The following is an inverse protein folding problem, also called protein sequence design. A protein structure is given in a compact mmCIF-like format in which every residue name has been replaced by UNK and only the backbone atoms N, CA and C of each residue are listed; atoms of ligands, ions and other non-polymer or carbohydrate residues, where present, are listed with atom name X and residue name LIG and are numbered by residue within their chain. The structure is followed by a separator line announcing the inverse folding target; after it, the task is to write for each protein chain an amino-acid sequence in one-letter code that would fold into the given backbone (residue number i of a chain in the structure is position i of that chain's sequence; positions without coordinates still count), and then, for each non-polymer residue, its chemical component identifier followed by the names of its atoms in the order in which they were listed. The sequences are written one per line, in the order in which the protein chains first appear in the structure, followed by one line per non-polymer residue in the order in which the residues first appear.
data_IF_897633566650
#
_entry.id   IF_897633566650
#
_cell.length_a   1.000
_cell.length_b   1.000
_cell.length_c   1.000
_cell.angle_alpha   90.00
_cell.angle_beta   90.00
_cell.angle_gamma   90.00
#
_symmetry.space_group_name_H-M   'P 1'
#
loop_
_entity.id
_entity.type
_entity.pdbx_description
1 polymer ?
#
# COMPACT_ATOMS: atom_id res chain seq x y z
N UNK A 1 4.49 19.49 0.38
CA UNK A 1 4.67 18.79 -1.02
C UNK A 1 5.77 17.74 -1.03
N UNK A 2 7.18 18.12 -0.22
CA UNK A 2 8.58 17.96 -0.72
C UNK A 2 8.59 16.69 0.04
N UNK A 3 7.85 16.28 1.29
CA UNK A 3 8.02 15.11 2.37
C UNK A 3 7.12 14.67 1.69
N UNK A 4 6.15 14.04 0.45
CA UNK A 4 5.04 13.43 0.21
C UNK A 4 6.14 12.82 -0.97
N UNK A 5 6.91 13.77 -1.48
CA UNK A 5 7.50 13.26 -2.58
C UNK A 5 8.80 12.71 -2.36
N UNK A 6 9.52 13.02 -1.56
CA UNK A 6 10.35 12.32 -0.85
C UNK A 6 10.17 10.64 -0.49
N UNK A 7 8.49 10.75 0.11
CA UNK A 7 8.04 9.13 0.65
C UNK A 7 7.70 8.32 -0.91
N UNK A 8 7.16 9.14 -1.60
CA UNK A 8 7.29 8.25 -3.19
C UNK A 8 8.99 7.77 -3.81
N UNK A 9 9.47 8.62 -3.41
CA UNK A 9 10.75 8.25 -4.05
C UNK A 9 11.44 6.89 -3.13
N UNK A 10 11.13 7.08 -2.03
CA UNK A 10 11.68 5.88 -0.91
C UNK A 10 10.76 4.93 -1.46
N UNK A 11 9.79 4.60 -1.65
CA UNK A 11 8.47 3.30 -2.05
C UNK A 11 9.27 2.72 -3.11
N UNK A 12 9.38 3.89 -4.07
CA UNK A 12 10.11 3.36 -5.20
C UNK A 12 11.07 2.62 -5.02
N UNK A 13 12.00 2.63 -4.58
CA UNK A 13 13.53 2.15 -4.44
C UNK A 13 13.31 1.32 -3.50
N UNK A 14 12.35 1.47 -2.43
CA UNK A 14 12.36 -0.04 -2.00
C UNK A 14 11.25 -1.13 -2.58
N UNK A 15 10.85 -1.04 -3.19
CA UNK A 15 9.91 -1.59 -3.97
C UNK A 15 10.93 -2.12 -5.04
N UNK A 16 11.92 -2.06 -5.99
CA UNK A 16 12.84 -2.40 -6.87
C UNK A 16 13.68 -2.73 -5.59
N UNK A 17 14.03 -2.57 -5.06
CA UNK A 17 15.14 -3.51 -4.02
C UNK A 17 14.81 -4.54 -3.51
N UNK A 18 13.45 -4.70 -3.19
CA UNK A 18 12.67 -5.72 -2.60
C UNK A 18 13.00 -6.85 -4.13
N UNK A 19 12.06 -5.89 -4.94
CA UNK A 19 12.18 -7.05 -6.45
C UNK A 19 13.28 -8.17 -6.47
N UNK A 20 14.82 -6.64 -6.44
CA UNK A 20 15.90 -7.48 -6.91
C UNK A 20 16.04 -8.70 -5.79
N UNK A 21 15.97 -8.33 -4.79
CA UNK A 21 16.17 -9.67 -3.26
C UNK A 21 15.51 -10.62 -3.19
N UNK A 22 13.71 -10.78 -4.00
CA UNK A 22 13.15 -11.91 -4.02
C UNK A 22 13.58 -12.67 -5.59
N UNK A 23 13.42 -12.08 -6.34
CA UNK A 23 14.12 -12.87 -7.65
C UNK A 23 15.27 -13.22 -7.73
N UNK A 24 16.36 -12.45 -7.12
CA UNK A 24 17.65 -13.55 -7.14
C UNK A 24 17.81 -14.62 -5.88
N UNK A 25 16.96 -14.88 -4.51
CA UNK A 25 17.05 -15.09 -3.61
C UNK A 25 16.18 -16.37 -4.39
N UNK A 26 15.13 -16.18 -4.61
CA UNK A 26 14.18 -17.25 -5.02
C UNK A 26 14.06 -17.98 -6.89
N UNK A 27 14.88 -17.15 -7.16
CA UNK A 27 14.86 -17.34 -8.78
C UNK A 27 14.16 -17.42 -9.73
N UNK A 28 12.94 -16.23 -9.21
CA UNK A 28 12.02 -15.97 -10.04
C UNK A 28 11.79 -15.36 -10.98
N UNK A 29 11.49 -16.17 -12.22
CA UNK A 29 11.07 -15.37 -13.52
C UNK A 29 10.45 -13.75 -13.63
N UNK A 30 10.47 -13.30 -14.38
CA UNK A 30 10.02 -11.63 -14.70
C UNK A 30 8.52 -11.64 -14.48
N UNK A 31 8.11 -13.10 -14.83
CA UNK A 31 6.70 -12.83 -14.97
C UNK A 31 5.89 -13.25 -13.79
N UNK A 32 6.90 -13.74 -12.72
CA UNK A 32 6.20 -14.07 -11.23
C UNK A 32 5.21 -13.10 -10.72
N UNK A 33 3.85 -13.44 -10.23
CA UNK A 33 2.91 -12.67 -9.90
C UNK A 33 3.55 -11.63 -8.64
N UNK A 34 4.49 -12.05 -7.52
CA UNK A 34 5.08 -11.56 -6.95
C UNK A 34 6.12 -10.47 -7.06
N UNK A 35 6.58 -11.10 -7.95
CA UNK A 35 7.54 -9.94 -8.71
C UNK A 35 6.45 -8.33 -10.13
N UNK A 36 5.81 -9.10 -10.22
CA UNK A 36 4.42 -8.04 -10.99
C UNK A 36 4.08 -7.03 -9.67
N UNK A 37 3.47 -7.63 -8.99
CA UNK A 37 2.90 -6.64 -7.90
C UNK A 37 4.19 -5.60 -7.15
N UNK A 38 5.18 -6.08 -6.79
CA UNK A 38 6.41 -5.13 -6.36
C UNK A 38 6.91 -3.97 -7.94
N UNK A 39 6.42 -4.16 -8.78
CA UNK A 39 6.76 -3.48 -9.84
C UNK A 39 5.59 -2.56 -10.25
N UNK A 40 4.80 -3.24 -10.07
CA UNK A 40 3.09 -2.00 -9.79
C UNK A 40 3.19 -1.06 -9.09
N UNK A 41 3.86 -1.41 -7.79
CA UNK A 41 4.22 -0.81 -6.71
C UNK A 41 5.11 0.36 -7.23
N UNK A 42 6.27 0.17 -7.88
CA UNK A 42 7.40 0.90 -7.87
C UNK A 42 6.74 1.70 -8.94
N UNK A 43 5.98 1.32 -10.10
CA UNK A 43 5.59 1.91 -11.26
C UNK A 43 4.86 3.29 -10.53
N UNK A 44 3.74 2.73 -9.72
CA UNK A 44 2.85 3.75 -9.00
C UNK A 44 3.86 4.96 -8.07
N UNK A 45 4.46 4.27 -7.19
CA UNK A 45 5.59 5.34 -6.76
C UNK A 45 6.17 6.37 -7.97
N UNK A 46 6.71 5.96 -8.91
CA UNK A 46 7.25 6.43 -10.08
C UNK A 46 6.36 7.98 -10.71
N UNK A 47 5.32 7.59 -11.61
CA UNK A 47 4.45 8.24 -11.55
C UNK A 47 3.71 9.16 -10.78
N UNK A 48 3.71 8.88 -9.78
CA UNK A 48 3.39 9.75 -8.16
C UNK A 48 4.16 11.08 -7.74
N UNK A 49 5.77 10.67 -8.32
CA UNK A 49 6.59 11.45 -8.03
C UNK A 49 6.91 12.36 -9.55
N UNK A 50 6.90 11.63 -10.32
CA UNK A 50 7.51 12.78 -11.32
C UNK A 50 5.70 13.56 -11.39
N UNK A 51 4.35 13.52 -11.31
CA UNK A 51 3.61 14.36 -11.16
C UNK A 51 3.80 15.30 -10.00
N UNK A 52 4.25 14.71 -8.58
CA UNK A 52 4.65 15.94 -7.86
C UNK A 52 5.73 16.96 -7.97
N UNK A 53 6.85 16.27 -8.68
CA UNK A 53 8.25 17.31 -9.24
C UNK A 53 7.55 18.09 -10.23
N UNK A 54 6.38 17.63 -11.37
CA UNK A 54 6.11 18.67 -12.19
C UNK A 54 5.24 19.81 -11.26
N UNK A 55 4.55 19.32 -10.89
CA UNK A 55 3.11 20.38 -9.58
C UNK A 55 4.01 21.25 -8.91
N UNK A 56 5.54 20.93 -8.05
CA UNK A 56 6.29 21.60 -7.39
C UNK A 56 7.37 22.77 -8.35
N UNK A 57 7.25 22.78 -9.68
CA UNK A 57 7.88 23.19 -10.62
C UNK A 57 7.11 24.02 -11.20
N UNK A 58 5.40 23.96 -11.06
CA UNK A 58 4.66 24.73 -11.64
C UNK A 58 3.64 25.59 -10.70
N UNK A 59 4.33 26.69 -10.18
CA UNK A 59 4.43 27.66 -9.39
C UNK A 59 3.02 28.44 -10.25
N UNK A 60 1.90 28.40 -10.07
CA UNK A 60 0.83 29.35 -10.64
C UNK A 60 1.44 30.80 -10.42
N UNK A 61 0.58 31.64 -11.04
CA UNK A 61 1.20 33.13 -11.39
C UNK A 61 1.08 33.77 -9.97
N UNK A 62 1.90 35.00 -9.46
CA UNK A 62 1.53 35.10 -8.54
C UNK A 62 0.59 35.34 -7.75
N UNK A 63 0.09 34.71 -6.68
CA UNK A 63 -1.29 35.20 -6.03
C UNK A 63 -1.46 36.33 -5.70
N UNK A 64 -2.40 37.24 -6.12
CA UNK A 64 -2.68 38.63 -5.74
C UNK A 64 -3.19 38.66 -4.57
N UNK A 65 -3.81 37.69 -3.84
CA UNK A 65 -4.89 37.84 -2.49
C UNK A 65 -4.07 36.91 -1.66
N UNK A 66 -4.41 37.22 -0.04
CA UNK A 66 -4.38 36.25 0.60
C UNK A 66 -4.84 34.91 0.25
N UNK A 67 -6.90 35.03 0.01
CA UNK A 67 -7.58 33.95 -0.72
C UNK A 67 -7.29 33.03 -1.85
N UNK A 68 -6.37 34.08 -2.97
CA UNK A 68 -5.96 33.16 -3.59
C UNK A 68 -4.85 32.13 -3.36
N UNK A 69 -4.05 32.38 -2.38
CA UNK A 69 -2.83 31.81 -2.10
C UNK A 69 -3.53 30.30 -1.41
N UNK A 70 -4.96 30.77 -0.50
CA UNK A 70 -5.83 29.70 0.42
C UNK A 70 -6.31 28.66 -0.65
N UNK A 71 -6.75 29.49 -1.40
CA UNK A 71 -7.25 28.31 -2.49
C UNK A 71 -6.28 27.28 -3.27
N UNK A 72 -4.85 27.97 -3.69
CA UNK A 72 -3.91 27.48 -4.50
C UNK A 72 -3.53 26.09 -3.58
N UNK A 73 -3.11 26.63 -1.95
CA UNK A 73 -3.15 25.49 -1.19
C UNK A 73 -3.92 24.09 -1.15
N UNK A 74 -5.21 24.59 -1.17
CA UNK A 74 -6.05 23.40 -1.27
C UNK A 74 -6.82 22.77 -2.69
N UNK A 75 -6.13 23.17 -3.36
CA UNK A 75 -6.18 22.50 -4.80
C UNK A 75 -4.82 21.76 -5.34
N UNK A 76 -3.89 22.24 -4.57
CA UNK A 76 -2.85 21.30 -3.98
C UNK A 76 -2.61 20.42 -3.36
N UNK A 77 -3.30 20.36 -2.49
CA UNK A 77 -3.62 19.43 -1.25
C UNK A 77 -4.41 18.39 -1.98
N UNK A 78 -5.36 18.81 -2.32
CA UNK A 78 -6.51 17.70 -3.17
C UNK A 78 -6.02 17.15 -4.28
N UNK A 79 -5.23 17.17 -4.56
CA UNK A 79 -4.67 16.88 -6.23
C UNK A 79 -3.15 15.81 -5.42
N UNK A 80 -2.55 16.44 -4.49
CA UNK A 80 -1.57 15.24 -3.63
C UNK A 80 -2.69 13.57 -2.97
N UNK A 81 -3.30 14.11 -2.27
CA UNK A 81 -4.61 13.33 -1.91
C UNK A 81 -4.96 12.23 -2.71
N UNK A 82 -5.69 13.01 -3.69
CA UNK A 82 -6.05 12.06 -5.18
C UNK A 82 -4.99 11.08 -6.18
N UNK A 83 -3.87 11.69 -5.91
CA UNK A 83 -2.59 10.91 -6.30
C UNK A 83 -2.31 9.88 -5.65
N UNK A 84 -2.15 10.37 -4.02
CA UNK A 84 -2.05 9.30 -2.98
C UNK A 84 -2.51 8.15 -3.03
N UNK A 85 -4.21 8.35 -2.93
CA UNK A 85 -5.30 7.78 -3.29
C UNK A 85 -4.97 6.33 -4.41
N UNK A 86 -4.85 7.41 -5.29
CA UNK A 86 -4.89 6.22 -6.62
C UNK A 86 -3.69 5.38 -6.44
N UNK A 87 -2.33 5.80 -6.11
CA UNK A 87 -1.48 5.08 -6.11
C UNK A 87 -1.74 3.72 -5.11
N UNK A 88 -1.95 4.41 -3.82
CA UNK A 88 -2.54 3.33 -2.85
C UNK A 88 -3.59 1.97 -3.11
N UNK A 89 -4.69 2.19 -3.76
CA UNK A 89 -5.90 1.90 -4.14
C UNK A 89 -5.03 0.69 -5.31
N UNK A 90 -4.35 1.46 -6.09
CA UNK A 90 -3.83 0.46 -7.07
C UNK A 90 -2.95 -0.77 -6.88
N UNK A 91 -1.77 -0.03 -5.91
CA UNK A 91 -1.23 -1.00 -5.01
C UNK A 91 -1.68 -2.21 -4.30
N UNK A 92 -2.55 -2.01 -3.91
CA UNK A 92 -3.12 -3.01 -2.55
C UNK A 92 -3.93 -4.16 -4.02
N UNK A 93 -4.45 -3.68 -4.81
CA UNK A 93 -5.26 -4.46 -5.64
C UNK A 93 -4.03 -5.24 -6.44
N UNK A 94 -3.03 -4.58 -6.54
CA UNK A 94 -2.10 -6.01 -7.03
C UNK A 94 -1.54 -6.70 -5.98
N UNK A 95 -1.40 -6.61 -4.84
CA UNK A 95 -0.80 -6.94 -3.73
C UNK A 95 -2.02 -8.13 -3.82
N UNK A 96 -3.45 -7.91 -3.67
CA UNK A 96 -4.23 -8.73 -3.76
C UNK A 96 -4.35 -9.83 -4.76
N UNK A 97 -4.30 -9.40 -5.96
CA UNK A 97 -4.10 -10.55 -7.16
C UNK A 97 -2.73 -11.10 -7.02
N UNK A 98 -1.60 -10.77 -6.33
CA UNK A 98 -0.38 -11.86 -6.42
C UNK A 98 -0.83 -12.50 -5.38
N UNK A 99 -1.06 -11.97 -4.30
CA UNK A 99 -1.42 -13.37 -3.09
C UNK A 99 -2.24 -14.66 -3.24
N UNK A 100 -3.29 -14.08 -4.25
CA UNK A 100 -4.11 -15.19 -4.94
C UNK A 100 -3.40 -15.72 -5.81
N UNK A 101 -2.83 -15.34 -6.61
CA UNK A 101 -2.06 -16.45 -7.52
C UNK A 101 -0.99 -17.10 -6.86
N UNK A 102 -0.19 -16.48 -5.91
CA UNK A 102 0.89 -17.40 -5.38
C UNK A 102 0.47 -18.46 -4.63
N UNK A 103 -1.36 -18.05 -3.63
CA UNK A 103 -1.70 -19.60 -2.66
C UNK A 103 -2.57 -20.29 -3.57
N UNK A 104 -3.06 -20.14 -5.05
CA UNK A 104 -3.57 -20.71 -6.35
C UNK A 104 -2.44 -21.68 -6.92
N UNK A 105 -1.36 -21.39 -7.56
CA UNK A 105 -0.13 -22.05 -7.51
C UNK A 105 0.65 -22.73 -6.45
N UNK A 106 0.49 -22.38 -5.26
CA UNK A 106 0.95 -23.46 -4.39
C UNK A 106 0.04 -23.63 -3.36
N UNK A 107 -1.01 -24.26 -3.58
CA UNK A 107 -1.69 -24.63 -2.53
C UNK A 107 -1.96 -25.73 -0.68
N UNK A 108 -0.66 -26.18 -1.15
CA UNK A 108 0.10 -26.67 -0.26
C UNK A 108 0.94 -26.46 0.71
N UNK A 109 1.28 -24.93 0.51
CA UNK A 109 1.83 -23.86 1.29
C UNK A 109 0.91 -22.89 2.16
N UNK A 110 0.03 -22.94 2.16
CA UNK A 110 -1.05 -22.45 2.59
C UNK A 110 -2.43 -23.05 2.25
N UNK A 111 -3.40 -23.51 3.36
CA UNK A 111 -4.47 -23.72 3.55
C UNK A 111 -5.47 -22.89 3.23
N UNK A 112 -6.43 -22.11 2.78
CA UNK A 112 -7.28 -20.97 2.89
C UNK A 112 -8.61 -21.78 2.66
N UNK A 113 -9.67 -21.03 3.20
CA UNK A 113 -11.09 -21.87 3.09
C UNK A 113 -11.46 -21.87 1.37
N UNK A 114 -11.86 -22.76 1.26
CA UNK A 114 -13.34 -22.71 -0.53
C UNK A 114 -13.55 -21.52 -0.34
N UNK A 115 -13.96 -21.04 -1.62
CA UNK A 115 -14.88 -20.71 -2.01
C UNK A 115 -14.13 -18.79 -2.34
N UNK A 116 -14.94 -18.10 -2.40
CA UNK A 116 -14.46 -16.45 -2.79
C UNK A 116 -12.94 -16.18 -1.86
N UNK A 117 -11.87 -16.37 -2.60
CA UNK A 117 -10.41 -16.24 -1.67
C UNK A 117 -10.21 -14.14 -1.95
N UNK A 118 -10.19 -13.91 -0.40
CA UNK A 118 -9.79 -12.42 -0.46
C UNK A 118 -8.33 -12.17 0.14
N UNK A 119 -7.58 -11.28 -0.17
CA UNK A 119 -6.41 -11.14 0.56
C UNK A 119 -6.70 -11.22 2.11
N UNK A 120 -7.65 -10.46 3.16
CA UNK A 120 -8.03 -10.44 4.54
C UNK A 120 -8.01 -11.56 4.81
N UNK A 121 -8.74 -13.38 3.97
CA UNK A 121 -8.61 -14.55 4.61
C UNK A 121 -6.95 -15.05 4.34
N UNK A 122 -6.19 -14.83 3.13
CA UNK A 122 -4.66 -15.16 3.01
C UNK A 122 -3.57 -14.60 4.21
N UNK A 123 -4.32 -13.00 4.41
CA UNK A 123 -3.56 -13.10 5.80
C UNK A 123 -3.61 -13.55 6.60
N UNK A 124 -5.10 -13.65 7.23
CA UNK A 124 -5.61 -14.33 8.46
C UNK A 124 -4.68 -15.88 8.36
N UNK A 125 -4.99 -16.10 7.49
CA UNK A 125 -4.30 -17.98 7.43
C UNK A 125 -2.55 -18.22 7.42
N UNK A 126 -2.14 -17.16 6.68
CA UNK A 126 -0.39 -16.90 7.04
C UNK A 126 0.15 -16.66 8.67
N UNK A 127 -1.04 -15.70 9.27
CA UNK A 127 -0.54 -15.22 10.82
C UNK A 127 -1.19 -16.68 11.36
N UNK A 128 -2.22 -17.30 10.88
CA UNK A 128 -2.21 -18.74 11.75
C UNK A 128 -1.11 -19.77 11.76
N UNK A 129 -0.80 -19.65 10.29
CA UNK A 129 0.33 -20.54 9.94
C UNK A 129 2.00 -20.15 10.67
N UNK A 130 1.87 -18.87 11.33
CA UNK A 130 3.16 -18.48 11.71
C UNK A 130 4.20 -18.24 10.53
N UNK A 131 3.43 -17.54 9.11
CA UNK A 131 4.11 -17.08 8.37
C UNK A 131 4.86 -15.18 8.36
N UNK A 132 3.44 -14.69 9.63
CA UNK A 132 3.49 -13.39 9.92
C UNK A 132 3.45 -13.35 10.89
N UNK A 133 3.80 -12.31 12.02
CA UNK A 133 3.28 -12.30 13.29
C UNK A 133 1.42 -12.07 13.11
N UNK A 134 0.99 -11.56 14.01
CA UNK A 134 -0.28 -11.39 14.46
C UNK A 134 -0.45 -9.70 14.32
N UNK A 135 1.09 -9.33 15.27
CA UNK A 135 1.19 -7.68 14.83
C UNK A 135 1.04 -7.40 13.50
N UNK A 136 1.59 -8.10 12.83
CA UNK A 136 1.68 -7.87 11.49
C UNK A 136 0.21 -8.09 10.75
N UNK A 137 -0.68 -9.20 10.80
CA UNK A 137 -1.61 -9.48 10.67
C UNK A 137 -2.91 -8.19 11.16
N UNK A 138 -2.79 -7.72 11.66
CA UNK A 138 -3.43 -6.34 12.92
C UNK A 138 -3.44 -5.08 11.93
N UNK A 139 -1.56 -5.01 11.22
CA UNK A 139 -1.61 -3.62 10.29
C UNK A 139 -2.30 -4.14 9.34
N UNK A 140 -2.31 -5.21 8.67
CA UNK A 140 -2.41 -5.49 7.19
C UNK A 140 -4.23 -5.72 7.39
N UNK A 141 -5.11 -5.85 8.22
CA UNK A 141 -6.33 -5.13 8.93
C UNK A 141 -6.83 -4.19 8.88
N UNK A 142 -5.97 -2.80 9.80
CA UNK A 142 -6.50 -1.81 9.18
C UNK A 142 -6.12 -1.59 7.69
N UNK A 143 -4.56 -1.62 6.64
CA UNK A 143 -4.73 -1.48 5.81
C UNK A 143 -5.79 -1.80 4.49
N UNK A 144 -6.97 -3.04 4.90
CA UNK A 144 -7.56 -3.15 4.50
C UNK A 144 -8.87 -2.80 4.70
N UNK A 145 -9.08 -2.41 5.74
CA UNK A 145 -10.04 -1.12 6.14
C UNK A 145 -10.08 -0.06 5.36
N UNK A 146 -9.01 0.90 5.64
CA UNK A 146 -8.46 2.27 4.80
C UNK A 146 -8.76 1.96 3.57
N UNK A 147 -8.23 1.16 2.82
CA UNK A 147 -8.35 0.58 1.54
C UNK A 147 -10.02 0.49 1.17
N UNK A 148 -11.29 -0.21 2.01
CA UNK A 148 -12.20 -0.29 2.04
C UNK A 148 -13.40 1.05 2.01
N UNK A 149 -12.97 1.59 3.33
CA UNK A 149 -13.18 3.16 3.26
C UNK A 149 -12.91 4.35 1.85
N UNK A 150 -11.76 3.98 1.26
CA UNK A 150 -11.64 5.09 0.42
C UNK A 150 -12.43 4.33 -1.02
N UNK A 151 -12.75 3.57 -1.21
CA UNK A 151 -13.28 2.62 -2.45
C UNK A 151 -15.02 2.92 -2.16
N UNK A 152 -15.61 2.57 -1.15
CA UNK A 152 -16.67 2.43 -1.24
C UNK A 152 -17.47 3.05 -0.35
N UNK A 153 -16.91 3.34 0.80
CA UNK A 153 -17.58 4.45 1.63
C UNK A 153 -17.37 6.14 1.47
N UNK A 154 -16.62 7.13 0.31
CA UNK A 154 -15.92 8.34 0.62
C UNK A 154 -15.45 8.71 1.53
N UNK A 155 -14.47 7.11 2.27
CA UNK A 155 -13.59 7.60 2.93
C UNK A 155 -14.72 8.06 4.79
N UNK A 156 -15.36 7.48 4.97
CA UNK A 156 -16.25 7.27 5.99
C UNK A 156 -16.25 5.93 6.54
N UNK A 157 -15.62 6.37 7.82
CA UNK A 157 -15.58 4.84 9.06
C UNK A 157 -16.99 4.20 9.07
N UNK A 158 -17.00 3.34 9.71
CA UNK A 158 -18.93 2.98 10.00
C UNK A 158 -18.27 2.03 11.23
N UNK A 159 -17.39 2.20 12.12
CA UNK A 159 -16.98 2.16 13.55
C UNK A 159 -15.72 2.57 13.92
N UNK A 160 -15.60 2.95 15.33
CA UNK A 160 -14.30 3.37 15.67
C UNK A 160 -13.11 2.64 15.98
N UNK A 161 -12.69 2.16 15.45
CA UNK A 161 -11.23 1.42 15.50
C UNK A 161 -9.85 2.12 15.19
N UNK A 162 -8.71 1.36 15.89
CA UNK A 162 -7.23 1.54 15.52
C UNK A 162 -6.60 0.49 15.40
N UNK A 163 -5.16 0.75 14.52
CA UNK A 163 -4.34 0.10 13.91
C UNK A 163 -3.23 0.93 13.78
N UNK A 164 -2.01 0.10 14.45
CA UNK A 164 -0.67 -0.14 14.70
C UNK A 164 -0.26 -0.63 13.68
N UNK A 165 0.67 -0.19 12.75
CA UNK A 165 1.19 -0.57 11.72
C UNK A 165 2.47 -0.65 12.16
N UNK A 166 3.06 -1.82 12.22
CA UNK A 166 4.77 -2.13 12.79
C UNK A 166 5.47 -1.57 11.87
N UNK A 167 6.27 -0.28 12.81
CA UNK A 167 6.84 0.51 12.05
C UNK A 167 6.72 1.68 11.11
N UNK A 168 5.33 1.39 11.25
CA UNK A 168 4.53 2.84 10.07
C UNK A 168 3.48 3.52 11.21
N UNK A 169 3.02 3.97 10.52
CA UNK A 169 1.74 5.12 10.78
C UNK A 169 0.27 4.09 12.14
N UNK A 170 0.26 5.10 13.00
CA UNK A 170 -1.19 4.29 13.43
C UNK A 170 -2.26 4.85 12.99
N UNK A 171 -3.58 4.09 12.20
CA UNK A 171 -4.86 4.42 11.54
C UNK A 171 -5.71 4.28 12.31
N UNK A 172 -6.12 5.78 12.62
CA UNK A 172 -7.54 5.70 13.69
C UNK A 172 -8.09 6.33 12.74
N UNK A 173 -9.83 5.18 12.58
CA UNK A 173 -11.17 5.80 12.63
C UNK A 173 -12.07 6.04 13.89
N UNK A 174 -13.06 7.10 13.29
CA UNK A 174 -14.27 7.17 13.89
C UNK A 174 -15.56 7.07 13.19
N UNK A 175 -16.15 6.39 14.01
CA UNK A 175 -17.75 6.40 13.38
C UNK A 175 -18.12 7.20 12.75
N UNK A 176 -18.87 6.88 11.89
CA UNK A 176 -19.59 8.26 11.06
C UNK A 176 -18.42 9.48 10.40
N UNK A 177 -17.10 9.44 10.74
CA UNK A 177 -16.45 10.59 10.29
C UNK A 177 -15.73 10.08 9.15
N UNK A 178 -15.45 11.36 8.46
CA UNK A 178 -14.46 11.12 7.21
C UNK A 178 -13.04 10.80 7.93
N UNK A 179 -12.32 10.03 7.30
CA UNK A 179 -10.88 9.88 7.86
C UNK A 179 -9.93 11.39 7.29
N UNK A 180 -9.57 11.76 8.43
CA UNK A 180 -8.61 13.06 8.34
C UNK A 180 -7.43 12.25 8.57
N UNK A 181 -6.50 12.89 7.51
CA UNK A 181 -4.80 12.68 8.07
C UNK A 181 -3.97 13.66 7.56
N UNK A 182 -2.82 13.82 7.54
CA UNK A 182 -1.95 14.20 7.00
C UNK A 182 -1.49 13.99 5.54
N UNK A 183 -0.86 14.69 4.60
CA UNK A 183 -0.87 14.36 3.32
C UNK A 183 0.19 13.11 2.81
N UNK A 184 0.88 12.90 4.13
CA UNK A 184 1.68 11.53 4.20
C UNK A 184 1.39 10.34 4.42
N UNK A 185 0.29 10.69 4.79
CA UNK A 185 -0.71 9.01 5.75
C UNK A 185 -0.52 8.11 4.59
N UNK A 186 -1.29 8.27 3.18
CA UNK A 186 -1.38 7.14 1.96
C UNK A 186 -0.15 6.71 1.82
N UNK A 187 0.73 7.72 1.93
CA UNK A 187 2.77 7.72 0.88
C UNK A 187 2.60 6.82 2.22
N UNK A 188 2.50 6.58 3.56
CA UNK A 188 3.35 5.83 4.87
C UNK A 188 3.08 4.62 4.72
N UNK A 189 1.42 4.73 4.67
CA UNK A 189 1.04 3.06 4.67
C UNK A 189 1.39 2.66 3.33
N UNK A 190 1.55 3.11 2.29
CA UNK A 190 1.71 2.45 1.42
C UNK A 190 3.02 2.07 0.95
N UNK A 191 3.99 2.90 1.79
CA UNK A 191 5.30 2.47 2.38
C UNK A 191 5.53 0.86 3.38
N UNK A 192 4.49 1.11 4.34
CA UNK A 192 4.46 -0.04 5.11
C UNK A 192 3.80 -1.07 4.67
N UNK A 193 3.03 -1.05 3.36
CA UNK A 193 3.05 -2.50 2.72
C UNK A 193 3.47 -2.53 1.89
N UNK A 194 4.40 -2.19 1.15
CA UNK A 194 5.73 -2.27 0.62
C UNK A 194 6.28 -3.69 1.13
N UNK A 195 6.80 -2.99 2.33
CA UNK A 195 8.06 -4.13 3.22
C UNK A 195 7.25 -4.68 3.40
N UNK A 196 5.53 -4.75 4.08
CA UNK A 196 4.97 -6.68 5.00
C UNK A 196 4.73 -6.91 3.50
N UNK A 197 4.17 -6.89 2.46
CA UNK A 197 3.91 -7.63 1.09
C UNK A 197 5.41 -8.43 0.94
N UNK A 198 6.65 -7.63 0.96
CA UNK A 198 7.73 -8.00 0.71
C UNK A 198 8.20 -9.48 1.48
N UNK A 199 8.00 -9.23 2.88
CA UNK A 199 8.34 -9.86 4.41
C UNK A 199 7.23 -11.55 3.62
N UNK A 200 6.06 -10.82 3.68
CA UNK A 200 4.79 -12.11 3.35
C UNK A 200 5.30 -12.99 2.37
N UNK A 201 5.66 -12.56 1.08
CA UNK A 201 6.21 -13.02 0.07
C UNK A 201 7.52 -14.00 0.28
N UNK A 202 8.56 -13.25 0.85
CA UNK A 202 9.72 -14.52 1.70
C UNK A 202 9.07 -15.49 2.23
N UNK A 203 8.36 -14.84 3.15
CA UNK A 203 7.97 -16.26 4.13
C UNK A 203 7.61 -17.45 3.37
N UNK A 204 6.23 -16.74 2.81
CA UNK A 204 5.73 -17.84 1.64
C UNK A 204 6.41 -18.88 0.59
N UNK A 205 7.55 -17.93 0.09
CA UNK A 205 8.40 -18.92 -0.68
C UNK A 205 9.55 -19.55 -0.64
N UNK A 206 9.58 -18.82 0.98
CA UNK A 206 10.61 -20.21 1.94
C UNK A 206 9.97 -21.08 2.06
N UNK A 207 8.58 -21.13 2.15
CA UNK A 207 7.81 -22.74 2.21
C UNK A 207 7.49 -23.58 0.87
N UNK A 208 7.64 -22.82 -0.23
CA UNK A 208 7.67 -23.31 -1.33
C UNK A 208 8.78 -24.11 -1.81
N UNK A 209 10.03 -23.14 -1.11
CA UNK A 209 11.32 -23.53 -1.30
C UNK A 209 11.49 -25.31 -0.31
N UNK A 210 10.93 -25.29 0.60
CA UNK A 210 10.78 -26.07 1.45
C UNK A 210 10.08 -27.95 1.51
N UNK A 211 9.02 -27.90 0.20
CA UNK A 211 8.02 -28.33 0.07
C UNK A 211 8.14 -29.58 -0.71
#
# INVERSE_FOLDING_TARGET
MHDVFDLFEHIRARASSENDRLAAAFQLASGDARISALNIIHQQATISAELLSHYMDWMPAPAHTPADVERAQLESAQRVISLSKAAFILSISAVEFSAKHAVADHPHCLTVPQGRVYLRGIIQESARAGMISRHMEHGWSGTLELRNMLVHNNAIAERTQAFELPGGPTLAFAEGRMMHGNLRLLPEVLLWTTNAFAAWSGAFLGRVAAA
#
